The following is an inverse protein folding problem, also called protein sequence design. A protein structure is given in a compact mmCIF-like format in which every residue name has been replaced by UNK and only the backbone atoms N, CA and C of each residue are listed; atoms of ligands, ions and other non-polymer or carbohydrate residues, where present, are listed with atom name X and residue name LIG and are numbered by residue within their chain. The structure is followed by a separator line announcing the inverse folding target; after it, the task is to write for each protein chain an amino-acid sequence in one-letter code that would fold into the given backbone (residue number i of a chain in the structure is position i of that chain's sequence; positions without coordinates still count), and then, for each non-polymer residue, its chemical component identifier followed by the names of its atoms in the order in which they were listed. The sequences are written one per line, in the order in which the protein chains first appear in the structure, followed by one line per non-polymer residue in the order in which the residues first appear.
data_IF_972031226522
#
_entry.id   IF_972031226522
#
_cell.length_a   1.000
_cell.length_b   1.000
_cell.length_c   1.000
_cell.angle_alpha   90.00
_cell.angle_beta   90.00
_cell.angle_gamma   90.00
#
_symmetry.space_group_name_H-M   'P 1'
#
loop_
_entity.id
_entity.type
_entity.pdbx_description
1 polymer ?
#
# COMPACT_ATOMS: atom_id res chain seq x y z
N UNK A 1 17.66 47.32 -47.32
CA UNK A 1 16.52 48.70 -47.07
C UNK A 1 16.06 49.13 -45.54
N UNK A 2 16.48 49.89 -45.11
CA UNK A 2 15.97 50.49 -44.11
C UNK A 2 14.66 51.61 -43.75
N UNK A 3 13.41 52.11 -43.14
CA UNK A 3 12.99 52.50 -42.66
C UNK A 3 11.78 52.03 -41.55
N UNK A 4 12.43 51.85 -40.38
CA UNK A 4 11.61 53.11 -39.10
C UNK A 4 11.00 53.47 -39.06
N UNK A 5 10.07 53.80 -37.92
CA UNK A 5 9.72 54.29 -36.76
C UNK A 5 8.36 54.75 -36.82
N UNK A 6 7.26 54.84 -36.02
CA UNK A 6 6.73 56.01 -35.39
C UNK A 6 5.70 55.85 -34.32
N UNK A 7 5.77 56.42 -32.89
CA UNK A 7 5.24 55.47 -32.05
C UNK A 7 4.26 56.77 -31.45
N UNK A 8 2.92 56.38 -31.04
CA UNK A 8 1.91 56.63 -30.00
C UNK A 8 1.56 58.49 -29.72
N UNK A 9 0.64 58.72 -29.35
CA UNK A 9 -0.23 58.91 -28.19
C UNK A 9 -1.82 59.12 -27.48
N UNK A 10 -1.16 58.45 -26.27
CA UNK A 10 -2.65 58.84 -24.89
C UNK A 10 -3.40 59.91 -25.54
N UNK A 11 -4.66 60.39 -24.96
CA UNK A 11 -5.36 59.61 -23.24
C UNK A 11 -6.84 60.15 -23.73
N UNK A 12 -7.98 59.52 -22.66
CA UNK A 12 -8.41 59.84 -21.57
C UNK A 12 -9.88 60.40 -22.42
N UNK A 13 -10.84 59.99 -21.58
CA UNK A 13 -12.27 60.33 -21.02
C UNK A 13 -13.18 58.85 -21.47
N UNK A 14 -14.27 58.34 -20.11
CA UNK A 14 -15.02 58.26 -18.84
C UNK A 14 -15.99 58.21 -19.09
N UNK A 15 -16.42 57.19 -17.72
CA UNK A 15 -17.93 57.24 -16.86
C UNK A 15 -18.55 55.70 -17.40
N UNK A 16 -18.85 54.54 -16.40
CA UNK A 16 -19.15 54.84 -14.96
C UNK A 16 -20.37 53.37 -14.30
N UNK A 17 -19.63 52.65 -13.48
CA UNK A 17 -21.11 52.41 -12.76
C UNK A 17 -20.07 51.40 -11.60
N UNK A 18 -20.04 51.90 -10.35
CA UNK A 18 -20.48 51.45 -8.66
C UNK A 18 -20.70 51.05 -8.16
N UNK A 19 -20.44 50.65 -6.95
CA UNK A 19 -20.93 50.00 -5.88
C UNK A 19 -20.30 48.50 -5.32
N UNK A 20 -19.64 48.33 -4.68
CA UNK A 20 -19.33 48.89 -3.45
C UNK A 20 -20.21 47.40 -2.43
N UNK A 21 -19.40 47.38 -1.28
CA UNK A 21 -19.31 47.56 -0.06
C UNK A 21 -18.30 47.67 1.22
N UNK A 22 -17.97 48.34 1.88
CA UNK A 22 -16.90 49.14 2.86
C UNK A 22 -17.25 48.94 4.28
N UNK A 23 -16.78 48.20 4.85
CA UNK A 23 -16.44 48.77 6.18
C UNK A 23 -16.86 50.77 6.95
N UNK A 24 -16.79 50.71 7.79
CA UNK A 24 -16.34 51.85 8.96
C UNK A 24 -16.80 51.66 10.63
N UNK A 25 -15.96 52.35 11.10
CA UNK A 25 -15.54 52.34 12.80
C UNK A 25 -16.53 53.31 13.55
N UNK A 26 -16.46 53.18 14.80
CA UNK A 26 -16.23 54.04 16.18
C UNK A 26 -17.25 55.07 16.18
N UNK A 27 -17.55 54.82 17.70
CA UNK A 27 -16.94 55.54 18.66
C UNK A 27 -18.24 56.42 19.82
N UNK A 28 -17.48 55.78 21.21
CA UNK A 28 -17.92 56.22 22.61
C UNK A 28 -19.12 55.99 23.45
N UNK A 29 -19.95 55.15 24.66
CA UNK A 29 -19.96 56.04 26.04
C UNK A 29 -21.16 56.38 26.38
N UNK A 30 -21.38 56.64 27.55
CA UNK A 30 -21.38 55.76 28.85
C UNK A 30 -21.64 55.15 29.63
N UNK A 31 -21.67 54.07 31.05
CA UNK A 31 -22.26 53.55 32.08
C UNK A 31 -22.89 52.89 32.43
N UNK A 32 -22.75 51.61 33.29
CA UNK A 32 -22.46 51.78 35.23
C UNK A 32 -21.85 50.94 35.78
N UNK A 33 -21.42 50.76 36.81
CA UNK A 33 -20.64 50.36 37.47
C UNK A 33 -19.63 48.43 37.57
N UNK A 34 -19.11 48.37 38.18
CA UNK A 34 -18.18 46.96 39.50
C UNK A 34 -18.23 45.55 38.76
N UNK A 35 -17.58 45.03 39.29
CA UNK A 35 -15.96 45.41 40.04
C UNK A 35 -15.55 43.41 40.27
N UNK A 36 -14.18 43.09 40.74
CA UNK A 36 -14.09 41.95 40.40
C UNK A 36 -12.32 41.39 39.65
N UNK A 37 -11.54 41.33 40.49
CA UNK A 37 -10.27 41.25 40.74
C UNK A 37 -10.04 39.63 40.35
N UNK A 38 -8.77 39.01 39.49
CA UNK A 38 -7.98 37.94 39.74
C UNK A 38 -6.97 38.33 38.65
N UNK A 39 -6.00 38.65 38.55
CA UNK A 39 -4.53 38.19 37.89
C UNK A 39 -4.14 36.81 38.48
N UNK A 40 -3.84 35.69 37.33
CA UNK A 40 -3.45 34.53 37.48
C UNK A 40 -2.67 34.41 36.12
N UNK A 41 -1.32 34.23 35.97
CA UNK A 41 -0.16 34.19 35.40
C UNK A 41 -0.72 32.45 34.41
N UNK A 42 -0.68 32.81 32.98
CA UNK A 42 -0.61 31.89 32.20
C UNK A 42 1.24 31.34 31.48
N UNK A 43 1.19 30.35 32.31
CA UNK A 43 2.21 28.97 31.91
C UNK A 43 2.14 27.88 30.88
N UNK A 44 2.51 28.18 29.99
CA UNK A 44 2.57 27.34 28.97
C UNK A 44 3.23 25.84 29.44
N UNK A 45 2.17 24.91 29.05
CA UNK A 45 2.42 23.10 29.15
C UNK A 45 2.10 22.86 27.77
N UNK A 46 3.14 22.30 27.02
CA UNK A 46 3.12 21.51 25.63
C UNK A 46 2.04 20.35 25.98
N UNK A 47 1.68 19.38 24.49
CA UNK A 47 0.77 18.15 24.72
C UNK A 47 1.94 17.27 24.99
N UNK A 48 1.53 16.14 25.91
CA UNK A 48 2.43 15.40 25.79
C UNK A 48 2.33 14.64 24.77
N UNK A 49 3.29 13.42 24.77
CA UNK A 49 3.33 12.53 23.80
C UNK A 49 2.14 11.55 24.29
N UNK A 50 1.09 10.55 23.16
CA UNK A 50 0.21 9.77 23.37
C UNK A 50 0.87 8.41 23.64
N UNK A 51 0.83 8.37 25.14
CA UNK A 51 0.89 6.96 25.63
C UNK A 51 -0.43 6.24 25.21
N UNK A 52 -0.27 5.34 24.19
CA UNK A 52 -1.17 4.20 23.91
C UNK A 52 -1.84 3.36 24.63
N UNK A 53 -2.71 3.07 25.02
CA UNK A 53 -3.16 1.99 26.11
C UNK A 53 -2.53 0.52 25.55
N UNK A 54 -2.26 -0.89 26.54
CA UNK A 54 -2.27 -1.95 26.34
C UNK A 54 -3.67 -2.70 25.59
N UNK A 55 -4.73 -1.84 25.47
CA UNK A 55 -5.85 -2.12 24.72
C UNK A 55 -6.12 -2.46 23.58
N UNK A 56 -5.19 -1.28 22.44
CA UNK A 56 -4.81 -1.25 21.10
C UNK A 56 -4.19 -2.47 20.76
N UNK A 57 -3.33 -2.66 21.17
CA UNK A 57 -2.17 -4.15 20.69
C UNK A 57 -3.36 -5.44 20.65
N UNK A 58 -4.11 -5.57 21.23
CA UNK A 58 -5.17 -6.73 21.23
C UNK A 58 -6.61 -6.44 20.23
N UNK A 59 -6.29 -5.43 19.61
CA UNK A 59 -7.34 -5.26 18.68
C UNK A 59 -7.01 -6.29 17.63
N UNK A 60 -5.45 -6.59 17.08
CA UNK A 60 -5.35 -6.79 15.59
C UNK A 60 -4.14 -7.72 15.42
N UNK A 61 -4.07 -7.92 17.17
CA UNK A 61 -3.51 -9.66 16.82
C UNK A 61 -4.47 -10.63 17.00
N UNK A 62 -4.25 -11.85 16.30
CA UNK A 62 -5.09 -12.92 16.15
C UNK A 62 -4.22 -14.05 16.53
N UNK A 63 -3.68 -15.05 17.26
CA UNK A 63 -3.33 -15.65 17.33
C UNK A 63 -3.08 -16.93 16.55
N UNK A 64 -4.06 -16.97 16.25
CA UNK A 64 -4.71 -18.58 15.12
C UNK A 64 -3.87 -17.90 13.78
N UNK A 65 -4.45 -16.93 12.75
CA UNK A 65 -3.78 -16.38 11.94
C UNK A 65 -2.23 -16.28 12.09
N UNK A 66 -1.94 -15.94 13.49
CA UNK A 66 -0.35 -15.92 13.07
C UNK A 66 0.23 -16.60 12.99
N UNK A 67 -0.37 -18.05 14.02
CA UNK A 67 0.55 -19.53 13.81
C UNK A 67 0.14 -20.27 12.63
N UNK A 68 -1.18 -19.68 11.82
CA UNK A 68 -1.13 -20.49 10.26
C UNK A 68 -0.11 -19.79 9.41
N UNK A 69 -0.35 -18.42 9.41
CA UNK A 69 0.82 -17.65 8.35
C UNK A 69 2.25 -17.96 9.01
N UNK A 70 2.71 -18.38 10.08
CA UNK A 70 4.37 -18.75 10.79
C UNK A 70 4.33 -20.11 9.80
N UNK A 71 3.48 -21.14 9.92
CA UNK A 71 3.39 -21.94 9.25
C UNK A 71 3.56 -22.24 7.64
N UNK A 72 2.59 -21.11 7.18
CA UNK A 72 2.40 -21.45 5.44
C UNK A 72 3.97 -20.74 5.39
N UNK A 73 4.51 -20.01 5.55
CA UNK A 73 6.11 -19.51 5.43
C UNK A 73 6.78 -20.52 4.49
N UNK A 74 6.72 -21.85 5.33
CA UNK A 74 7.42 -22.83 4.93
C UNK A 74 7.34 -23.60 4.11
N UNK A 75 5.64 -23.59 3.69
CA UNK A 75 4.87 -24.18 2.63
C UNK A 75 5.07 -25.12 1.68
N UNK A 76 4.75 -25.93 1.06
CA UNK A 76 4.94 -26.16 -0.55
C UNK A 76 3.56 -25.44 -1.48
N UNK A 77 4.19 -24.66 -2.56
CA UNK A 77 3.33 -24.06 -3.58
C UNK A 77 3.12 -24.87 -5.23
N UNK A 78 1.61 -25.63 -4.59
CA UNK A 78 1.47 -26.29 -5.97
C UNK A 78 2.02 -25.02 -7.36
N UNK A 79 1.40 -25.57 -8.58
CA UNK A 79 2.08 -24.56 -9.72
C UNK A 79 3.64 -24.78 -9.93
N UNK A 80 3.66 -24.26 -11.12
CA UNK A 80 5.18 -23.67 -11.56
C UNK A 80 5.94 -22.39 -10.81
N UNK A 81 7.22 -22.85 -10.47
CA UNK A 81 7.62 -21.94 -10.18
C UNK A 81 7.88 -20.76 -10.57
N UNK A 82 7.91 -20.99 -12.60
CA UNK A 82 8.67 -19.74 -13.62
C UNK A 82 6.82 -18.98 -13.44
N UNK A 83 5.83 -19.17 -12.52
CA UNK A 83 4.63 -18.67 -12.94
C UNK A 83 3.96 -18.26 -11.62
N UNK A 84 4.76 -17.73 -10.40
CA UNK A 84 4.47 -17.97 -9.53
C UNK A 84 2.98 -16.75 -8.68
N UNK A 85 2.31 -16.21 -9.82
CA UNK A 85 0.81 -15.37 -9.66
C UNK A 85 -0.16 -16.53 -9.87
N UNK A 86 0.30 -17.98 -10.61
CA UNK A 86 -0.77 -19.26 -10.62
C UNK A 86 -0.14 -20.29 -9.51
N UNK A 87 0.29 -19.59 -8.94
CA UNK A 87 0.87 -20.71 -7.70
C UNK A 87 -0.10 -20.55 -6.47
N UNK A 88 0.27 -21.60 -5.45
CA UNK A 88 -0.69 -21.24 -4.45
C UNK A 88 -0.70 -22.38 -3.55
N UNK A 89 -1.04 -22.70 -2.32
CA UNK A 89 -0.87 -23.59 -1.29
C UNK A 89 -2.19 -24.35 -1.72
N UNK A 90 -1.87 -25.55 -1.42
CA UNK A 90 -2.75 -26.55 -1.29
C UNK A 90 -3.86 -26.39 0.03
N UNK A 91 -5.53 -26.55 -0.81
CA UNK A 91 -6.71 -26.25 -0.15
C UNK A 91 -7.74 -25.94 -0.36
N UNK A 92 -8.72 -25.62 -0.12
CA UNK A 92 -10.20 -25.70 -0.63
C UNK A 92 -10.36 -25.27 -1.63
N UNK A 93 -11.42 -26.29 -2.98
CA UNK A 93 -11.16 -25.29 -4.19
C UNK A 93 -12.82 -25.34 -4.09
N UNK A 94 -12.79 -24.09 -4.99
CA UNK A 94 -14.22 -23.56 -5.58
C UNK A 94 -14.39 -24.40 -6.95
N UNK A 95 -15.66 -25.09 -7.28
CA UNK A 95 -16.16 -25.42 -8.39
C UNK A 95 -16.63 -24.21 -9.36
N UNK A 96 -16.35 -24.05 -10.59
CA UNK A 96 -16.54 -23.35 -11.07
C UNK A 96 -17.64 -23.03 -12.58
N UNK A 97 -17.82 -24.60 -12.90
CA UNK A 97 -18.77 -25.15 -13.51
C UNK A 97 -19.37 -24.42 -13.78
N UNK A 98 -20.47 -23.90 -13.34
CA UNK A 98 -21.55 -23.35 -13.40
C UNK A 98 -21.33 -21.69 -14.54
N UNK A 99 -20.11 -21.27 -14.17
CA UNK A 99 -19.65 -20.43 -14.63
C UNK A 99 -18.95 -20.12 -16.16
N UNK A 100 -19.12 -21.55 -16.83
CA UNK A 100 -18.02 -21.91 -17.83
C UNK A 100 -18.74 -21.21 -19.18
N UNK A 101 -18.28 -20.39 -20.04
CA UNK A 101 -18.82 -19.49 -21.00
C UNK A 101 -17.56 -19.51 -22.37
N UNK A 102 -18.01 -19.98 -23.12
CA UNK A 102 -17.28 -19.63 -24.41
C UNK A 102 -17.07 -18.11 -24.92
N UNK A 103 -17.62 -16.88 -24.69
CA UNK A 103 -17.76 -15.68 -24.97
C UNK A 103 -16.78 -15.55 -23.71
N UNK A 104 -16.64 -14.10 -24.50
CA UNK A 104 -15.53 -13.28 -23.43
C UNK A 104 -16.58 -12.26 -22.96
N UNK A 105 -15.88 -12.61 -21.26
CA UNK A 105 -17.31 -11.68 -20.70
C UNK A 105 -16.43 -10.60 -20.46
N UNK A 106 -17.59 -9.16 -19.72
CA UNK A 106 -16.91 -8.31 -19.00
C UNK A 106 -16.65 -8.31 -17.44
N UNK A 107 -15.43 -8.09 -17.30
CA UNK A 107 -14.81 -7.66 -15.86
C UNK A 107 -15.28 -6.44 -15.39
N UNK A 108 -15.30 -6.33 -14.12
CA UNK A 108 -15.80 -4.72 -13.66
C UNK A 108 -14.96 -4.85 -11.83
N UNK A 109 -13.92 -4.22 -12.06
CA UNK A 109 -12.97 -4.04 -11.17
C UNK A 109 -13.19 -2.59 -10.09
N UNK A 110 -13.92 -2.91 -8.42
CA UNK A 110 -14.02 -1.89 -7.97
C UNK A 110 -12.35 -1.96 -6.85
N UNK A 111 -12.18 -0.93 -7.41
CA UNK A 111 -10.54 -0.72 -6.86
C UNK A 111 -10.28 0.12 -5.43
N UNK A 112 -9.89 -0.30 -4.24
CA UNK A 112 -9.28 0.73 -3.53
C UNK A 112 -8.64 1.74 -3.62
N UNK A 113 -7.90 1.87 -4.14
CA UNK A 113 -7.34 2.99 -4.76
C UNK A 113 -5.81 2.74 -6.04
N UNK A 114 -5.16 4.10 -6.26
CA UNK A 114 -3.65 4.09 -6.74
C UNK A 114 -2.15 4.83 -5.80
N UNK A 115 -2.89 5.01 -4.85
CA UNK A 115 -2.63 5.98 -3.81
C UNK A 115 -0.88 6.10 -4.03
N UNK A 116 -0.69 4.83 -3.97
CA UNK A 116 1.25 4.65 -3.52
C UNK A 116 1.72 3.77 -4.96
N UNK A 117 3.47 3.81 -4.93
CA UNK A 117 4.20 2.98 -6.03
C UNK A 117 3.47 2.01 -6.13
N UNK A 118 3.03 0.73 -5.12
CA UNK A 118 3.26 -0.55 -5.01
C UNK A 118 1.84 -0.43 -5.83
N UNK A 119 0.85 0.18 -5.46
CA UNK A 119 -0.01 -0.09 -6.03
C UNK A 119 -0.42 0.03 -7.67
N UNK A 120 0.54 1.49 -7.68
CA UNK A 120 0.89 1.72 -8.92
C UNK A 120 1.74 0.55 -10.14
N UNK A 121 2.56 -0.10 -9.92
CA UNK A 121 3.21 -0.78 -10.07
C UNK A 121 2.32 -2.50 -10.82
N UNK A 122 1.33 -2.81 -9.48
CA UNK A 122 0.24 -4.01 -9.61
C UNK A 122 -0.84 -3.20 -10.55
N UNK A 123 -1.27 -2.31 -10.29
CA UNK A 123 -2.02 -1.61 -11.58
C UNK A 123 -1.42 -1.64 -13.28
N UNK A 124 -0.27 -1.29 -13.29
CA UNK A 124 0.56 -1.66 -14.80
C UNK A 124 0.03 -2.87 -14.98
N UNK A 125 0.56 -3.84 -14.26
CA UNK A 125 0.83 -5.15 -14.42
C UNK A 125 -0.67 -6.13 -14.69
N UNK A 126 -2.03 -4.98 -13.72
CA UNK A 126 -2.91 -6.24 -14.22
C UNK A 126 -3.60 -5.47 -15.52
N UNK A 127 -2.87 -4.65 -16.01
CA UNK A 127 -3.60 -3.86 -17.30
C UNK A 127 -2.91 -4.42 -18.53
N UNK A 128 -1.18 -5.25 -18.20
CA UNK A 128 -1.02 -5.56 -19.14
C UNK A 128 -1.27 -6.84 -19.51
N UNK A 129 -1.92 -7.73 -18.04
CA UNK A 129 -2.07 -9.14 -18.24
C UNK A 129 -3.86 -8.90 -18.48
N UNK A 130 -4.54 -7.63 -19.22
CA UNK A 130 -5.84 -7.57 -19.34
C UNK A 130 -5.89 -7.67 -20.77
N UNK A 131 -4.60 -6.74 -21.41
CA UNK A 131 -3.87 -7.00 -22.76
C UNK A 131 -4.21 -8.32 -23.61
N UNK A 132 -3.81 -8.84 -22.83
CA UNK A 132 -2.95 -10.74 -22.98
C UNK A 132 -4.40 -11.36 -23.08
N UNK A 133 -5.21 -11.40 -22.39
CA UNK A 133 -6.57 -11.70 -22.06
C UNK A 133 -7.48 -11.52 -23.04
N UNK A 134 -7.83 -9.80 -23.58
CA UNK A 134 -8.59 -9.24 -24.77
C UNK A 134 -8.04 -10.31 -25.85
N UNK A 135 -6.76 -9.75 -25.91
CA UNK A 135 -6.28 -10.49 -27.39
C UNK A 135 -6.48 -11.94 -27.38
N UNK A 136 -6.71 -12.75 -26.11
CA UNK A 136 -7.00 -14.44 -26.62
C UNK A 136 -8.04 -14.55 -26.69
N UNK A 137 -9.33 -13.24 -26.11
CA UNK A 137 -10.82 -13.30 -26.39
C UNK A 137 -11.60 -14.09 -25.04
N UNK A 138 -10.96 -13.92 -23.95
CA UNK A 138 -11.40 -14.28 -22.78
C UNK A 138 -12.25 -13.24 -21.98
N UNK A 139 -11.32 -12.05 -22.25
CA UNK A 139 -12.10 -10.73 -21.20
C UNK A 139 -12.46 -9.87 -22.43
N UNK A 140 -14.02 -9.36 -22.72
CA UNK A 140 -14.16 -8.34 -23.64
C UNK A 140 -13.87 -6.95 -23.40
N UNK A 141 -13.76 -6.59 -22.04
CA UNK A 141 -13.37 -5.33 -21.77
C UNK A 141 -13.59 -5.29 -19.77
N UNK A 142 -12.57 -4.60 -19.41
CA UNK A 142 -12.99 -4.33 -17.90
C UNK A 142 -13.15 -2.93 -17.79
N UNK A 143 -14.37 -2.91 -16.95
CA UNK A 143 -14.50 -1.23 -16.43
C UNK A 143 -13.96 -1.37 -14.77
N UNK A 144 -13.22 -0.66 -14.73
CA UNK A 144 -12.14 -0.32 -13.31
C UNK A 144 -13.47 1.31 -12.61
N UNK A 145 -12.97 1.26 -11.09
CA UNK A 145 -13.40 2.30 -10.93
C UNK A 145 -12.43 1.90 -9.42
N UNK A 146 -11.68 3.40 -9.59
CA UNK A 146 -10.90 3.80 -8.47
C UNK A 146 -11.53 4.42 -7.06
N UNK A 147 -11.33 4.45 -6.12
CA UNK A 147 -12.33 4.10 -4.59
C UNK A 147 -11.42 5.98 -3.94
N UNK A 148 -9.92 5.76 -4.47
CA UNK A 148 -9.24 6.92 -3.82
C UNK A 148 -9.10 6.96 -2.08
N UNK A 149 -8.99 5.54 -1.77
CA UNK A 149 -9.05 4.83 -0.27
C UNK A 149 -10.36 5.52 0.44
N UNK A 150 -11.43 5.51 0.26
CA UNK A 150 -12.63 6.01 0.84
C UNK A 150 -13.41 5.09 0.27
N UNK A 151 -13.94 4.28 1.68
CA UNK A 151 -14.73 3.21 1.56
C UNK A 151 -16.36 3.49 1.49
N UNK A 152 -16.66 4.86 1.56
CA UNK A 152 -18.29 5.14 0.69
C UNK A 152 -18.21 5.36 -0.38
N UNK A 153 -17.11 5.54 -1.50
CA UNK A 153 -16.55 5.77 -2.70
C UNK A 153 -17.12 4.42 -3.18
N UNK A 154 -16.23 3.22 -2.55
CA UNK A 154 -15.96 1.98 -3.23
C UNK A 154 -17.21 1.52 -2.95
N UNK A 155 -18.06 1.50 -2.24
CA UNK A 155 -19.53 0.75 -1.72
C UNK A 155 -20.28 1.30 -2.83
N UNK A 156 -20.03 2.62 -2.79
CA UNK A 156 -21.48 3.08 -4.32
C UNK A 156 -20.52 2.67 -5.49
N UNK A 157 -19.62 2.45 -5.60
CA UNK A 157 -18.86 2.00 -6.86
C UNK A 157 -18.97 0.65 -6.85
N UNK A 158 -19.55 -0.61 -6.38
CA UNK A 158 -19.63 -1.94 -6.20
C UNK A 158 -20.87 -2.10 -6.62
N UNK A 159 -21.96 -1.04 -5.69
CA UNK A 159 -23.66 -0.75 -6.09
C UNK A 159 -23.64 -0.53 -7.24
N UNK A 160 -23.44 0.34 -8.50
CA UNK A 160 -22.91 0.81 -9.70
C UNK A 160 -22.49 -0.78 -10.22
N UNK A 161 -21.42 -1.30 -10.18
CA UNK A 161 -21.19 -2.11 -10.79
C UNK A 161 -22.34 -3.45 -10.62
N UNK A 162 -23.04 -3.47 -9.43
CA UNK A 162 -24.63 -4.25 -9.86
C UNK A 162 -25.22 -4.19 -10.28
N UNK A 163 -25.85 -2.30 -10.56
CA UNK A 163 -26.94 -2.08 -10.94
C UNK A 163 -27.06 -1.69 -12.24
N UNK A 164 -26.05 -0.83 -12.85
CA UNK A 164 -25.97 -0.11 -14.00
C UNK A 164 -24.65 -0.83 -14.92
N UNK A 165 -23.15 -1.71 -14.23
CA UNK A 165 -22.26 -1.85 -15.14
C UNK A 165 -22.17 -3.41 -15.59
N UNK A 166 -23.52 -3.93 -15.89
CA UNK A 166 -23.71 -5.09 -17.15
C UNK A 166 -22.03 -6.00 -16.57
N UNK A 167 -21.60 -6.09 -15.25
CA UNK A 167 -20.75 -7.21 -14.77
C UNK A 167 -20.83 -8.44 -15.40
N UNK A 168 -20.09 -9.61 -16.17
CA UNK A 168 -20.27 -11.15 -15.98
C UNK A 168 -19.62 -11.32 -15.17
N UNK A 169 -18.14 -10.62 -14.62
CA UNK A 169 -17.67 -10.99 -13.30
C UNK A 169 -17.65 -9.36 -12.45
N UNK A 170 -17.43 -9.50 -11.15
CA UNK A 170 -16.77 -8.77 -10.24
C UNK A 170 -15.26 -8.99 -9.92
N UNK A 171 -14.21 -8.22 -9.70
CA UNK A 171 -13.16 -7.83 -9.11
C UNK A 171 -12.96 -6.72 -7.93
N UNK A 172 -12.65 -7.79 -6.80
CA UNK A 172 -12.89 -6.25 -5.85
C UNK A 172 -11.39 -6.34 -5.34
N UNK A 173 -10.75 -5.02 -5.05
CA UNK A 173 -9.50 -5.09 -3.97
C UNK A 173 -9.91 -4.07 -2.97
N UNK A 174 -10.46 -4.58 -1.80
CA UNK A 174 -11.39 -4.12 -0.72
C UNK A 174 -10.51 -2.62 -0.11
N UNK A 175 -10.67 -1.62 0.33
CA UNK A 175 -10.16 -0.66 0.91
C UNK A 175 -9.84 -1.09 2.36
N UNK A 176 -10.89 -1.26 3.22
CA UNK A 176 -11.10 -1.73 4.18
C UNK A 176 -12.06 -2.91 4.84
N UNK A 177 -11.44 -4.04 5.53
CA UNK A 177 -12.04 -5.58 5.65
C UNK A 177 -13.38 -5.30 5.77
N UNK A 178 -13.68 -4.84 7.15
CA UNK A 178 -15.01 -4.69 7.84
C UNK A 178 -15.96 -3.56 6.75
N UNK A 179 -15.28 -2.72 6.42
CA UNK A 179 -16.63 -1.77 5.36
C UNK A 179 -16.80 -2.21 4.20
N UNK A 180 -16.07 -3.07 3.90
CA UNK A 180 -16.45 -3.83 2.41
C UNK A 180 -17.15 -4.84 2.48
N UNK A 181 -17.75 -5.86 3.64
CA UNK A 181 -18.12 -6.96 3.48
C UNK A 181 -19.47 -6.88 3.07
N UNK A 182 -20.20 -6.06 3.96
CA UNK A 182 -21.63 -6.21 3.34
C UNK A 182 -21.89 -5.88 1.63
N UNK A 183 -20.82 -4.78 0.93
CA UNK A 183 -20.98 -4.64 -0.25
C UNK A 183 -20.68 -5.61 -1.11
N UNK A 184 -19.38 -6.44 -0.62
CA UNK A 184 -18.96 -7.92 -1.31
C UNK A 184 -20.18 -9.08 -1.17
N UNK A 185 -20.63 -9.10 -0.11
CA UNK A 185 -21.76 -10.08 -0.26
C UNK A 185 -23.05 -9.32 -0.92
N UNK A 186 -23.52 -8.36 -1.40
CA UNK A 186 -24.19 -7.66 -1.87
C UNK A 186 -23.71 -8.16 -3.76
N UNK A 187 -22.68 -8.26 -4.16
CA UNK A 187 -21.82 -8.49 -5.41
C UNK A 187 -22.15 -10.16 -4.96
N UNK A 188 -21.91 -10.95 -4.32
CA UNK A 188 -21.86 -12.11 -4.74
C UNK A 188 -23.50 -12.77 -4.65
N UNK A 189 -24.29 -11.92 -4.35
CA UNK A 189 -26.17 -12.55 -4.03
C UNK A 189 -26.61 -11.78 -5.86
N UNK A 190 -25.90 -11.38 -6.49
CA UNK A 190 -26.28 -11.53 -7.80
C UNK A 190 -25.71 -13.16 -8.88
N UNK A 191 -25.06 -14.00 -7.97
CA UNK A 191 -24.71 -14.95 -8.72
C UNK A 191 -23.84 -15.08 -9.83
N UNK A 192 -23.16 -14.60 -9.97
CA UNK A 192 -21.88 -13.89 -10.64
C UNK A 192 -20.85 -14.19 -9.78
N UNK A 193 -19.69 -14.63 -10.64
CA UNK A 193 -18.25 -14.79 -9.72
C UNK A 193 -17.83 -13.64 -9.44
N UNK A 194 -17.05 -13.76 -8.25
CA UNK A 194 -17.02 -12.10 -7.64
C UNK A 194 -15.55 -12.71 -6.91
N UNK A 195 -14.31 -12.41 -7.45
CA UNK A 195 -12.80 -12.18 -7.36
C UNK A 195 -12.23 -10.75 -5.91
N UNK A 196 -11.90 -11.65 -5.00
CA UNK A 196 -11.68 -10.74 -3.84
C UNK A 196 -10.26 -10.47 -3.82
N UNK A 197 -9.25 -9.61 -3.70
CA UNK A 197 -8.20 -10.15 -3.95
C UNK A 197 -7.07 -9.06 -2.97
N UNK A 198 -5.56 -8.91 -2.64
CA UNK A 198 -4.72 -8.10 -2.03
C UNK A 198 -5.07 -7.91 -0.52
N UNK A 199 -6.78 -7.36 -0.25
CA UNK A 199 -6.94 -7.56 0.94
C UNK A 199 -8.52 -8.02 1.42
N UNK A 200 -8.51 -8.45 2.69
CA UNK A 200 -9.72 -9.52 2.60
C UNK A 200 -11.30 -9.04 3.01
N UNK A 201 -12.37 -9.57 3.04
CA UNK A 201 -13.70 -9.16 3.90
C UNK A 201 -14.27 -10.27 4.73
N UNK A 202 -15.04 -9.73 5.82
CA UNK A 202 -15.35 -10.75 6.46
C UNK A 202 -16.17 -11.53 6.75
N UNK A 203 -16.40 -12.38 5.11
CA UNK A 203 -17.49 -13.05 4.49
C UNK A 203 -16.56 -14.24 3.35
N UNK A 204 -17.05 -15.70 3.41
CA UNK A 204 -16.71 -16.54 2.69
C UNK A 204 -17.38 -16.57 1.19
N UNK A 205 -18.09 -15.46 0.98
CA UNK A 205 -18.96 -15.32 -0.48
C UNK A 205 -18.26 -15.88 -1.41
N UNK A 206 -17.35 -14.96 -1.44
CA UNK A 206 -16.49 -14.84 -3.08
C UNK A 206 -15.81 -15.90 -3.50
N UNK A 207 -16.00 -15.89 -5.11
CA UNK A 207 -15.36 -17.03 -5.81
C UNK A 207 -14.25 -17.56 -5.78
N UNK A 208 -12.94 -17.03 -5.29
CA UNK A 208 -11.97 -17.07 -4.49
C UNK A 208 -11.65 -15.94 -4.32
N UNK A 209 -10.46 -15.72 -2.96
CA UNK A 209 -10.06 -14.99 -2.47
C UNK A 209 -8.36 -15.21 -2.79
N UNK A 210 -7.90 -13.93 -3.36
CA UNK A 210 -6.46 -14.05 -3.60
C UNK A 210 -5.35 -12.96 -3.24
N UNK A 211 -4.45 -13.69 -2.03
CA UNK A 211 -3.42 -12.78 -1.04
C UNK A 211 -1.67 -13.84 -1.26
N UNK A 212 -0.29 -12.80 -0.93
CA UNK A 212 0.32 -13.48 0.08
C UNK A 212 0.14 -14.17 0.88
N UNK A 213 1.08 -14.84 1.71
CA UNK A 213 0.82 -15.09 2.58
C UNK A 213 0.03 -14.54 4.01
N UNK A 214 0.78 -13.52 4.01
CA UNK A 214 -0.27 -12.28 4.76
C UNK A 214 0.70 -11.01 5.86
N UNK A 215 0.00 -10.49 6.67
CA UNK A 215 0.66 -9.76 7.23
C UNK A 215 1.80 -10.12 8.46
N UNK A 216 1.02 -10.79 9.04
CA UNK A 216 2.29 -11.54 9.87
C UNK A 216 3.14 -12.16 9.68
N UNK A 217 3.34 -13.03 8.30
CA UNK A 217 4.51 -14.02 8.10
C UNK A 217 5.07 -12.75 7.68
N UNK A 218 4.96 -11.45 7.19
CA UNK A 218 5.97 -10.31 7.19
C UNK A 218 6.54 -9.94 8.27
N UNK A 219 5.81 -9.73 8.87
CA UNK A 219 6.36 -8.79 10.51
C UNK A 219 7.07 -10.17 10.77
N UNK A 220 6.92 -11.60 10.71
CA UNK A 220 7.81 -12.44 11.31
C UNK A 220 9.14 -12.53 10.68
N UNK A 221 8.83 -12.57 9.68
CA UNK A 221 10.44 -12.78 8.70
C UNK A 221 11.55 -11.33 8.90
N UNK A 222 10.38 -10.56 9.19
CA UNK A 222 11.18 -9.14 8.98
C UNK A 222 11.60 -8.34 10.50
N UNK A 223 11.53 -9.23 11.56
CA UNK A 223 11.81 -9.34 12.66
C UNK A 223 12.43 -10.38 13.16
N UNK A 224 12.24 -11.44 12.50
CA UNK A 224 13.00 -12.46 13.15
C UNK A 224 14.97 -12.20 12.29
N UNK A 225 14.74 -11.03 11.08
CA UNK A 225 15.60 -10.97 10.42
C UNK A 225 16.96 -10.15 11.23
N UNK A 226 16.24 -9.02 12.15
CA UNK A 226 16.26 -7.88 13.13
C UNK A 226 17.05 -8.36 14.18
N UNK A 227 16.30 -9.35 14.65
CA UNK A 227 16.78 -9.94 15.90
C UNK A 227 18.10 -11.22 15.71
N UNK A 228 18.10 -11.45 14.71
CA UNK A 228 19.95 -12.47 14.20
C UNK A 228 20.85 -11.48 14.07
N UNK A 229 20.58 -9.85 13.48
CA UNK A 229 21.68 -9.38 13.33
C UNK A 229 22.01 -8.06 14.45
N UNK A 230 20.73 -8.11 15.13
CA UNK A 230 20.93 -7.74 16.55
C UNK A 230 21.32 -8.37 18.30
N UNK A 231 21.75 -7.46 19.19
CA UNK A 231 21.99 -7.64 20.49
C UNK A 231 20.64 -7.60 21.46
N UNK A 232 20.13 -8.21 22.30
CA UNK A 232 19.58 -8.26 23.45
C UNK A 232 19.77 -6.50 23.96
N UNK A 233 18.91 -5.55 24.11
CA UNK A 233 19.11 -4.33 24.35
C UNK A 233 19.56 -3.48 23.44
N UNK A 234 19.60 -3.49 22.11
CA UNK A 234 19.24 -3.17 20.92
C UNK A 234 18.26 -2.00 20.49
N UNK A 235 18.26 -0.97 20.23
CA UNK A 235 17.02 -0.33 19.70
C UNK A 235 16.97 -0.11 18.14
N UNK A 236 15.63 -0.31 18.36
CA UNK A 236 14.83 -0.47 16.54
C UNK A 236 14.27 1.05 16.58
N UNK A 237 13.74 1.36 15.84
CA UNK A 237 13.29 2.53 14.88
C UNK A 237 12.42 1.79 14.18
N UNK A 238 11.03 1.35 14.15
CA UNK A 238 9.95 1.42 13.32
C UNK A 238 9.22 2.18 12.51
N UNK A 239 8.92 2.38 11.22
CA UNK A 239 8.68 3.39 10.55
C UNK A 239 7.21 2.60 10.10
N UNK A 240 6.28 2.98 10.52
CA UNK A 240 5.10 2.52 10.04
C UNK A 240 4.19 3.24 8.85
N UNK A 241 3.65 3.06 8.02
CA UNK A 241 2.89 4.08 7.06
C UNK A 241 1.79 4.86 7.55
N UNK A 242 0.85 3.49 7.62
CA UNK A 242 -0.57 4.17 8.12
C UNK A 242 -1.16 3.67 9.47
N UNK A 243 -2.01 3.95 9.88
CA UNK A 243 -2.98 3.36 11.34
C UNK A 243 -3.78 2.69 10.53
N UNK A 244 -4.90 1.77 11.00
CA UNK A 244 -6.14 0.87 10.74
C UNK A 244 -5.91 0.05 9.66
N UNK A 245 -4.99 -0.05 8.80
CA UNK A 245 -5.06 -0.94 7.66
C UNK A 245 -4.41 -2.84 8.46
N UNK A 246 -5.33 -3.45 8.04
CA UNK A 246 -5.11 -4.74 8.74
C UNK A 246 -3.75 -5.14 8.59
N UNK A 247 -3.48 -5.39 7.05
CA UNK A 247 -2.05 -5.98 6.82
C UNK A 247 -0.99 -5.47 7.60
N UNK A 248 -0.81 -4.38 7.26
CA UNK A 248 0.05 -3.02 8.58
C UNK A 248 -0.07 -3.00 10.10
N UNK A 249 -1.20 -3.61 10.41
CA UNK A 249 -1.12 -3.73 11.68
C UNK A 249 -1.15 -5.52 12.26
N UNK A 250 -0.98 -6.15 11.11
CA UNK A 250 -0.43 -7.49 11.40
C UNK A 250 0.97 -7.82 11.70
N UNK A 251 1.51 -6.90 10.50
CA UNK A 251 2.92 -7.14 10.26
C UNK A 251 3.74 -6.44 11.69
N UNK A 252 3.17 -5.00 11.46
CA UNK A 252 3.86 -4.44 13.40
C UNK A 252 3.44 -5.44 14.72
N UNK A 253 2.24 -5.72 14.53
CA UNK A 253 2.07 -7.00 16.31
C UNK A 253 2.74 -8.40 16.08
N UNK A 254 3.01 -8.61 14.73
CA UNK A 254 4.04 -9.60 14.60
C UNK A 254 5.53 -9.47 15.39
N UNK A 255 6.11 -8.31 14.61
CA UNK A 255 7.66 -7.34 14.67
C UNK A 255 7.41 -7.47 16.14
N UNK A 256 6.42 -6.60 16.50
CA UNK A 256 6.47 -5.91 18.30
C UNK A 256 6.69 -7.29 19.17
N UNK A 257 5.55 -8.10 19.00
CA UNK A 257 5.50 -9.11 19.74
C UNK A 257 7.08 -9.82 19.79
N UNK A 258 7.54 -10.30 18.91
CA UNK A 258 8.99 -10.73 18.88
C UNK A 258 10.29 -9.84 19.21
N UNK A 259 9.98 -9.02 18.82
CA UNK A 259 10.90 -7.94 19.58
C UNK A 259 11.21 -7.82 20.94
N UNK A 260 10.03 -7.79 21.84
CA UNK A 260 9.82 -7.76 22.85
C UNK A 260 10.18 -9.57 23.50
N UNK A 261 9.69 -10.62 23.02
CA UNK A 261 10.19 -12.13 23.38
C UNK A 261 11.85 -12.08 23.20
N UNK A 262 12.61 -11.29 22.35
CA UNK A 262 13.99 -11.12 22.07
C UNK A 262 14.81 -10.45 23.20
N UNK A 263 14.12 -9.43 23.66
CA UNK A 263 14.81 -8.00 24.69
C UNK A 263 15.32 -6.91 23.41
N UNK A 264 14.70 -6.76 22.44
CA UNK A 264 15.11 -5.44 21.33
C UNK A 264 14.10 -4.31 22.00
N UNK A 265 14.58 -3.16 22.14
CA UNK A 265 14.18 -2.13 22.57
C UNK A 265 13.77 -1.26 21.45
N UNK A 266 11.98 -1.77 20.60
CA UNK A 266 11.89 -1.43 19.77
C UNK A 266 10.75 0.09 19.92
N UNK A 267 10.70 1.26 19.17
CA UNK A 267 9.46 2.30 19.58
C UNK A 267 9.09 2.38 17.88
N UNK A 268 7.58 3.15 17.78
CA UNK A 268 7.48 3.28 16.62
C UNK A 268 6.68 4.47 16.42
N UNK A 269 6.75 4.86 14.91
CA UNK A 269 5.93 6.13 14.41
C UNK A 269 4.74 5.87 13.08
N UNK A 270 3.74 6.74 13.10
CA UNK A 270 3.49 6.92 11.32
C UNK A 270 4.09 7.84 10.73
N UNK A 271 4.29 7.36 9.75
CA UNK A 271 5.38 8.59 8.62
C UNK A 271 4.29 9.31 7.64
N UNK A 272 3.41 8.22 6.97
CA UNK A 272 2.77 8.75 5.93
C UNK A 272 3.44 8.58 4.50
N UNK A 273 4.49 7.65 4.47
CA UNK A 273 6.01 7.70 4.16
C UNK A 273 6.26 8.88 3.47
N UNK A 274 6.14 10.04 4.23
CA UNK A 274 6.91 11.42 4.23
C UNK A 274 8.33 11.05 4.18
N UNK A 275 9.13 11.80 3.25
CA UNK A 275 10.95 11.76 3.79
C UNK A 275 10.87 12.81 4.71
N UNK A 276 9.97 13.23 5.05
CA UNK A 276 10.78 14.70 6.20
C UNK A 276 10.30 14.19 7.45
N UNK A 277 9.37 13.75 7.98
CA UNK A 277 9.05 13.09 8.79
C UNK A 277 9.67 11.64 9.22
N UNK A 278 9.79 10.96 8.57
CA UNK A 278 10.57 9.63 8.03
C UNK A 278 12.17 10.47 8.80
N UNK A 279 12.82 11.29 8.60
CA UNK A 279 14.31 11.98 8.93
C UNK A 279 13.94 12.31 9.88
N UNK A 280 13.16 13.12 10.38
CA UNK A 280 12.70 14.16 11.60
C UNK A 280 12.71 12.76 12.86
N UNK A 281 12.08 11.26 12.80
CA UNK A 281 11.58 10.65 13.82
C UNK A 281 13.16 9.85 14.06
N UNK A 282 13.98 9.80 12.50
CA UNK A 282 14.87 8.97 13.31
C UNK A 282 16.55 9.66 13.86
N UNK A 283 16.01 11.13 12.95
CA UNK A 283 17.36 11.89 13.91
C UNK A 283 16.72 12.24 15.35
N UNK A 284 15.83 12.53 15.74
CA UNK A 284 14.95 12.45 17.15
C UNK A 284 15.61 11.44 18.08
N UNK A 285 15.52 9.66 17.45
CA UNK A 285 16.02 9.14 18.00
C UNK A 285 17.29 8.66 18.51
N UNK A 286 18.07 9.22 16.79
CA UNK A 286 19.80 9.27 17.09
C UNK A 286 19.47 10.48 18.12
N UNK A 287 19.55 11.32 18.18
CA UNK A 287 19.94 12.29 19.27
C UNK A 287 19.64 11.84 21.11
N UNK A 288 18.96 10.91 20.97
CA UNK A 288 18.76 9.94 22.09
C UNK A 288 19.71 8.86 22.57
N UNK A 289 20.22 8.19 21.47
CA UNK A 289 20.95 7.24 21.96
C UNK A 289 21.15 6.72 20.45
N UNK A 290 22.22 5.54 20.23
CA UNK A 290 22.45 5.24 19.38
C UNK A 290 21.24 4.24 18.83
N UNK A 291 20.85 3.96 17.38
CA UNK A 291 19.69 2.99 16.73
C UNK A 291 20.51 2.51 15.91
N UNK A 292 20.39 0.66 16.12
CA UNK A 292 21.30 -0.30 16.01
C UNK A 292 20.32 -0.62 14.27
N UNK A 293 18.71 -0.61 14.96
CA UNK A 293 18.06 -1.04 13.98
C UNK A 293 16.90 -0.26 13.48
N UNK A 294 16.31 -0.51 12.15
CA UNK A 294 15.10 0.03 11.14
C UNK A 294 14.24 -0.69 10.96
N UNK A 295 13.10 -0.43 11.04
CA UNK A 295 12.09 -1.71 10.66
C UNK A 295 11.64 -1.20 9.83
N UNK A 296 10.44 -1.75 8.76
CA UNK A 296 9.41 -0.25 8.01
C UNK A 296 8.54 -1.23 7.50
N UNK A 297 7.04 -1.00 7.76
CA UNK A 297 6.46 -1.99 7.08
C UNK A 297 6.06 -1.71 5.82
N UNK A 298 6.56 -1.12 4.99
CA UNK A 298 6.38 -0.74 3.92
C UNK A 298 7.96 -0.15 2.84
N UNK A 299 7.93 0.12 1.76
CA UNK A 299 9.01 -0.13 1.15
C UNK A 299 9.47 2.09 0.78
N UNK A 300 8.14 2.47 0.38
CA UNK A 300 7.79 3.84 0.49
C UNK A 300 8.33 4.38 1.45
N UNK A 301 9.31 5.62 1.21
CA UNK A 301 10.32 6.64 2.39
C UNK A 301 11.48 5.81 2.73
N UNK A 302 12.18 4.29 2.17
CA UNK A 302 13.35 3.62 3.22
C UNK A 302 14.33 4.06 2.69
N UNK A 303 14.95 4.89 1.15
CA UNK A 303 16.11 5.47 0.80
C UNK A 303 15.95 6.62 2.15
N UNK A 304 14.96 7.16 2.28
CA UNK A 304 14.91 8.85 3.60
C UNK A 304 15.00 8.05 4.87
N UNK A 305 15.17 7.05 5.35
CA UNK A 305 15.39 6.65 6.36
C UNK A 305 17.38 6.11 6.93
N UNK A 306 17.75 6.02 5.39
CA UNK A 306 19.27 5.64 5.22
C UNK A 306 19.59 7.22 5.37
N UNK A 307 18.89 7.98 4.33
CA UNK A 307 19.75 9.58 4.18
C UNK A 307 19.69 10.09 5.46
N UNK A 308 18.70 9.21 6.23
CA UNK A 308 18.70 10.59 7.61
C UNK A 308 19.94 9.84 8.67
N UNK A 309 20.71 8.40 8.54
CA UNK A 309 21.94 7.65 9.05
C UNK A 309 23.19 8.87 8.87
N UNK A 310 22.80 8.74 7.21
CA UNK A 310 24.09 9.15 6.66
C UNK A 310 24.30 10.70 6.71
N UNK A 311 22.71 11.66 6.80
CA UNK A 311 23.08 13.01 7.27
C UNK A 311 23.59 13.20 8.48
N UNK A 312 23.09 12.42 9.77
CA UNK A 312 23.25 12.91 11.25
C UNK A 312 25.63 12.22 11.52
N UNK A 313 25.61 11.21 10.36
CA UNK A 313 26.64 10.83 10.09
C UNK A 313 27.08 9.82 11.50
N UNK A 314 25.92 8.49 11.58
CA UNK A 314 25.92 7.82 12.21
C UNK A 314 26.10 6.83 11.64
N UNK A 315 26.57 5.58 11.86
CA UNK A 315 26.66 3.91 11.77
C UNK A 315 25.62 3.75 11.03
N UNK A 316 24.90 3.13 9.79
CA UNK A 316 24.17 2.40 9.03
C UNK A 316 23.57 1.23 9.82
N UNK A 317 22.39 1.54 9.92
CA UNK A 317 21.22 -0.05 11.24
C UNK A 317 21.24 -1.16 9.81
N UNK A 318 21.22 -2.03 10.77
CA UNK A 318 20.13 -3.23 10.13
C UNK A 318 19.01 -2.87 9.85
N UNK A 319 18.53 -3.08 8.55
CA UNK A 319 17.19 -2.26 8.46
C UNK A 319 16.34 -3.41 6.83
N UNK A 320 15.01 -3.17 7.00
CA UNK A 320 14.30 -3.86 6.04
C UNK A 320 13.94 -2.44 5.51
N UNK A 321 13.11 -2.71 4.07
CA UNK A 321 13.06 -1.68 3.03
C UNK A 321 12.47 -2.20 1.94
N UNK A 322 11.40 -2.87 1.68
CA UNK A 322 10.79 -3.64 0.71
C UNK A 322 11.21 -4.08 -0.29
N UNK A 323 10.86 -4.93 -1.14
CA UNK A 323 11.27 -5.24 -2.88
C UNK A 323 11.31 -3.55 -3.74
N UNK A 324 11.54 -2.54 -3.16
CA UNK A 324 11.17 -0.98 -4.10
C UNK A 324 12.69 -0.95 -4.40
N UNK A 325 12.70 -0.50 -6.21
CA UNK A 325 13.82 -0.79 -6.34
C UNK A 325 14.67 0.77 -5.86
N UNK A 326 14.41 1.54 -5.50
CA UNK A 326 14.70 2.59 -4.43
C UNK A 326 15.76 1.91 -3.92
N UNK A 327 15.06 1.58 -2.64
CA UNK A 327 15.28 0.78 -1.43
C UNK A 327 16.80 -0.13 -2.11
N UNK A 328 16.62 -1.36 -3.29
CA UNK A 328 17.45 -2.41 -3.38
C UNK A 328 18.88 -1.58 -3.86
N UNK A 329 18.41 -0.45 -4.33
CA UNK A 329 20.02 0.34 -5.43
C UNK A 329 20.45 0.65 -3.65
N UNK A 330 19.82 1.54 -3.38
CA UNK A 330 20.14 2.10 -2.27
C UNK A 330 21.35 0.72 -1.09
N UNK A 331 20.82 -0.33 -1.16
CA UNK A 331 21.17 -1.46 0.07
C UNK A 331 22.57 -1.73 -0.88
N UNK A 332 22.37 -1.98 -2.18
CA UNK A 332 23.86 -1.55 -2.97
C UNK A 332 24.98 -1.02 -3.18
N UNK A 333 24.54 0.32 -2.96
CA UNK A 333 25.13 1.54 -2.80
C UNK A 333 26.47 1.74 -1.51
N UNK A 334 25.45 1.24 -0.25
CA UNK A 334 25.85 1.71 1.25
C UNK A 334 26.27 0.17 1.52
N UNK A 335 26.07 -0.99 1.36
CA UNK A 335 26.16 -2.34 1.78
C UNK A 335 26.12 -2.54 2.61
N UNK A 336 24.67 -1.96 3.53
CA UNK A 336 23.92 -2.18 4.82
C UNK A 336 23.64 -3.48 5.05
N UNK A 337 23.44 -3.66 6.40
CA UNK A 337 22.90 -5.36 6.29
C UNK A 337 21.52 -5.46 6.24
N UNK A 338 20.82 -5.36 4.91
CA UNK A 338 19.80 -5.42 4.76
C UNK A 338 18.47 -7.01 4.67
N UNK A 339 17.19 -6.54 4.67
CA UNK A 339 16.17 -7.50 3.86
C UNK A 339 15.44 -6.65 3.19
N UNK A 340 14.47 -7.29 2.07
CA UNK A 340 13.94 -6.79 1.01
C UNK A 340 12.44 -7.67 1.42
N UNK A 341 11.57 -7.87 2.85
CA UNK A 341 9.97 -8.11 2.26
C UNK A 341 9.74 -7.79 1.25
N UNK A 342 8.83 -8.91 0.71
CA UNK A 342 7.98 -9.02 -0.27
C UNK A 342 6.57 -9.03 -0.26
N UNK A 343 5.61 -8.07 -0.48
CA UNK A 343 4.13 -8.10 -1.15
C UNK A 343 3.50 -8.48 -2.33
N UNK A 344 4.16 -9.41 -3.06
CA UNK A 344 3.98 -9.52 -4.17
C UNK A 344 3.42 -8.67 -5.31
N UNK A 345 3.76 -8.08 -5.94
CA UNK A 345 2.61 -7.27 -7.35
C UNK A 345 2.37 -8.20 -8.53
N UNK A 346 3.06 -9.05 -8.54
CA UNK A 346 2.39 -10.36 -9.24
C UNK A 346 0.74 -10.82 -8.73
N UNK A 347 0.48 -10.77 -7.85
CA UNK A 347 -0.69 -10.91 -7.42
C UNK A 347 -1.45 -10.00 -8.62
N UNK A 348 -1.68 -8.99 -8.80
CA UNK A 348 -2.11 -8.17 -10.00
C UNK A 348 -2.76 -9.07 -11.30
N UNK A 349 -2.03 -9.85 -11.31
CA UNK A 349 -2.24 -10.96 -12.55
C UNK A 349 -3.44 -11.62 -12.07
N UNK A 350 -3.52 -12.27 -11.23
CA UNK A 350 -4.01 -13.43 -10.69
C UNK A 350 -5.68 -13.43 -11.14
N UNK A 351 -6.02 -12.24 -10.21
CA UNK A 351 -7.81 -12.29 -10.54
C UNK A 351 -8.38 -12.38 -11.84
N UNK A 352 -7.35 -11.28 -13.15
CA UNK A 352 -8.08 -12.02 -14.31
C UNK A 352 -7.29 -13.30 -15.07
N UNK A 353 -6.49 -13.85 -14.16
CA UNK A 353 -6.30 -15.51 -14.79
C UNK A 353 -7.18 -16.26 -13.74
N UNK A 354 -7.82 -15.76 -12.81
CA UNK A 354 -8.73 -16.77 -12.50
C UNK A 354 -10.26 -16.65 -12.69
N UNK A 355 -10.17 -15.30 -13.53
CA UNK A 355 -11.63 -15.23 -14.63
C UNK A 355 -11.15 -15.99 -15.51
N UNK A 356 -10.18 -16.34 -16.03
CA UNK A 356 -9.86 -16.92 -17.38
C UNK A 356 -10.03 -18.44 -17.16
N UNK A 357 -9.39 -19.08 -15.79
CA UNK A 357 -9.98 -20.51 -15.53
C UNK A 357 -11.50 -20.86 -14.39
N UNK A 358 -12.32 -19.45 -14.18
CA UNK A 358 -13.50 -19.58 -13.92
C UNK A 358 -14.49 -19.62 -15.08
N UNK A 359 -14.30 -18.94 -15.82
CA UNK A 359 -14.94 -19.10 -17.44
C UNK A 359 -15.04 -20.48 -18.28
N UNK A 360 -13.68 -21.09 -18.13
CA UNK A 360 -13.07 -22.07 -18.50
C UNK A 360 -13.98 -23.52 -17.74
N UNK A 361 -14.56 -23.21 -16.36
CA UNK A 361 -15.29 -24.10 -15.72
C UNK A 361 -14.08 -24.95 -14.71
N UNK A 362 -12.89 -24.09 -14.70
CA UNK A 362 -11.69 -24.85 -13.69
C UNK A 362 -11.57 -24.73 -12.53
N UNK A 363 -11.90 -25.81 -11.61
CA UNK A 363 -11.74 -25.13 -10.21
C UNK A 363 -10.32 -24.29 -9.65
N UNK A 364 -10.41 -23.23 -8.74
CA UNK A 364 -9.61 -22.00 -8.93
C UNK A 364 -9.59 -22.67 -6.86
N UNK A 365 -8.34 -22.38 -6.46
CA UNK A 365 -8.76 -22.24 -4.51
C UNK A 365 -9.47 -21.37 -4.08
N UNK A 366 -10.13 -21.60 -3.41
CA UNK A 366 -11.38 -21.09 -2.55
C UNK A 366 -9.90 -19.77 -1.64
N UNK A 367 -9.50 -19.64 -1.33
CA UNK A 367 -8.16 -18.91 -0.69
C UNK A 367 -7.14 -19.62 -1.52
N UNK A 368 -6.88 -18.48 -2.11
CA UNK A 368 -5.66 -18.82 -2.98
C UNK A 368 -4.36 -17.67 -2.72
N UNK A 369 -3.68 -18.65 -1.37
CA UNK A 369 -2.31 -18.11 -0.93
C UNK A 369 -1.40 -18.23 -1.81
N UNK A 370 -0.71 -16.83 -2.20
CA UNK A 370 0.74 -16.72 -3.07
C UNK A 370 1.79 -16.86 -2.58
N UNK A 371 2.72 -17.48 -3.38
CA UNK A 371 4.10 -17.06 -2.62
C UNK A 371 4.41 -15.33 -1.96
N UNK A 372 5.42 -15.97 -0.64
CA UNK A 372 5.62 -14.43 -0.19
C UNK A 372 7.12 -15.06 0.18
N UNK A 373 8.28 -14.50 -0.31
CA UNK A 373 9.34 -14.64 -0.05
C UNK A 373 10.43 -13.32 -0.76
N UNK A 374 10.74 -13.06 1.01
CA UNK A 374 12.10 -11.86 0.91
C UNK A 374 12.86 -11.91 -0.42
N UNK A 375 13.10 -10.68 -0.23
CA UNK A 375 14.57 -11.08 -1.27
C UNK A 375 15.84 -10.55 -0.20
N UNK A 376 16.76 -11.56 -0.20
CA UNK A 376 17.44 -11.58 0.42
C UNK A 376 19.23 -11.41 0.03
N UNK A 377 20.24 -10.46 0.61
CA UNK A 377 21.83 -10.16 0.49
C UNK A 377 22.00 -11.18 -0.99
N UNK A 378 21.86 -12.32 -0.47
CA UNK A 378 22.65 -13.39 -1.67
C UNK A 378 21.58 -13.02 -3.16
N UNK A 379 20.61 -13.00 -3.33
CA UNK A 379 19.69 -12.53 -4.37
C UNK A 379 19.54 -11.30 -5.22
N UNK A 380 20.01 -10.52 -3.98
CA UNK A 380 19.18 -8.65 -4.27
C UNK A 380 20.35 -8.37 -5.63
N UNK A 381 21.61 -8.67 -5.96
CA UNK A 381 22.27 -8.27 -7.28
C UNK A 381 21.43 -8.64 -8.33
N UNK A 382 20.55 -10.05 -8.32
CA UNK A 382 20.17 -10.45 -9.41
C UNK A 382 18.87 -10.01 -9.84
N UNK A 383 18.22 -9.63 -8.73
CA UNK A 383 17.09 -8.45 -8.65
C UNK A 383 17.09 -7.41 -9.59
N UNK A 384 18.66 -6.64 -8.89
CA UNK A 384 19.13 -5.51 -9.13
C UNK A 384 19.40 -5.10 -10.73
N UNK A 385 19.98 -6.79 -11.85
CA UNK A 385 20.10 -6.76 -12.80
C UNK A 385 18.51 -6.82 -13.60
N UNK A 386 17.75 -7.94 -12.97
CA UNK A 386 16.64 -7.87 -13.70
C UNK A 386 15.48 -6.99 -13.74
N UNK A 387 15.93 -5.95 -13.17
CA UNK A 387 15.10 -4.55 -13.34
C UNK A 387 15.64 -3.50 -13.68
N UNK A 388 17.12 -3.63 -14.30
CA UNK A 388 17.86 -2.25 -14.78
C UNK A 388 16.57 -1.45 -15.66
N UNK A 389 16.90 -0.40 -15.68
CA UNK A 389 16.29 0.76 -16.04
C UNK A 389 14.82 0.94 -15.61
N UNK A 390 14.38 0.15 -14.72
CA UNK A 390 13.39 0.46 -13.65
C UNK A 390 12.91 1.35 -13.03
N UNK A 391 12.06 2.54 -12.63
CA UNK A 391 12.27 3.81 -11.88
C UNK A 391 12.15 2.58 -10.46
N UNK A 392 12.58 4.23 -9.77
CA UNK A 392 12.60 3.97 -8.18
C UNK A 392 11.69 3.65 -7.45
N UNK A 393 10.32 3.79 -7.67
CA UNK A 393 9.11 3.59 -7.07
C UNK A 393 8.54 1.93 -7.94
N UNK A 394 9.14 1.32 -8.59
CA UNK A 394 8.98 0.05 -8.99
C UNK A 394 9.61 -1.23 -8.10
N UNK A 395 8.62 -2.23 -8.13
CA UNK A 395 8.66 -3.24 -7.47
C UNK A 395 9.59 -4.43 -8.09
N UNK A 396 10.30 -5.08 -7.57
CA UNK A 396 11.57 -5.80 -8.22
C UNK A 396 10.33 -7.63 -8.45
N UNK A 397 9.38 -7.55 -7.93
CA UNK A 397 8.36 -9.02 -7.80
C UNK A 397 7.46 -8.74 -8.46
N UNK A 398 6.99 -7.55 -9.58
CA UNK A 398 6.40 -7.57 -10.46
C UNK A 398 5.45 -8.33 -11.05
N UNK A 399 6.61 -9.14 -11.63
CA UNK A 399 5.69 -10.58 -12.32
C UNK A 399 5.21 -9.97 -13.58
N UNK A 400 5.89 -9.03 -14.72
CA UNK A 400 5.31 -8.71 -15.84
C UNK A 400 6.23 -8.81 -17.30
N UNK A 401 7.38 -9.56 -17.06
CA UNK A 401 8.30 -9.85 -18.28
C UNK A 401 7.92 -10.58 -19.29
N UNK A 402 6.57 -11.55 -19.17
CA UNK A 402 6.19 -12.19 -20.30
C UNK A 402 5.03 -11.15 -20.51
N UNK A 403 4.80 -10.01 -20.37
CA UNK A 403 3.84 -9.54 -20.46
C UNK A 403 4.11 -8.50 -22.10
N UNK A 404 2.40 -8.26 -22.69
CA UNK A 404 3.33 -7.39 -24.26
C UNK A 404 3.66 -5.96 -23.79
N UNK A 405 3.43 -5.21 -22.70
CA UNK A 405 4.11 -4.25 -22.69
C UNK A 405 5.41 -3.82 -22.45
N UNK A 406 6.29 -4.73 -22.29
CA UNK A 406 7.22 -5.09 -21.36
C UNK A 406 8.73 -4.77 -22.57
N UNK A 407 9.52 -4.48 -21.90
CA UNK A 407 9.85 -3.29 -20.52
C UNK A 407 9.55 -2.27 -20.56
N UNK A 408 8.96 -1.19 -21.91
CA UNK A 408 8.84 0.19 -21.56
C UNK A 408 7.28 0.51 -21.04
N UNK A 409 6.50 0.12 -20.94
CA UNK A 409 5.37 0.40 -20.35
C UNK A 409 5.75 0.57 -18.78
N UNK A 410 6.65 -0.14 -18.27
CA UNK A 410 6.71 -0.05 -16.34
C UNK A 410 8.16 0.91 -16.33
N UNK A 411 8.75 0.77 -17.92
CA UNK A 411 10.29 1.76 -17.53
C UNK A 411 9.42 3.20 -17.27
N UNK A 412 8.24 3.53 -17.96
CA UNK A 412 8.05 4.60 -18.36
C UNK A 412 6.72 5.23 -17.32
N UNK A 413 6.16 4.12 -16.31
CA UNK A 413 5.17 3.91 -15.74
C UNK A 413 3.71 4.55 -16.75
N UNK A 414 3.70 3.92 -17.34
CA UNK A 414 1.84 4.53 -17.95
C UNK A 414 0.86 3.44 -17.31
N UNK A 415 0.86 4.77 -16.39
CA UNK A 415 -0.55 4.08 -15.51
C UNK A 415 -1.84 4.69 -16.64
N UNK A 416 -2.56 3.61 -16.95
CA UNK A 416 -3.78 3.51 -17.66
C UNK A 416 -4.75 4.08 -17.86
#
# INVERSE_FOLDING_TARGET
MRRKIHRAPMAVASALLLGVFATSCSTEDPTDSTSGTDESSETSESPDASEESPADEQEWFDQAVYDEQYEQRSATFEGDSATPWLQYIDGEMTDTAEYKSNKAGKACFANASISNPWRQTGWITMNQQLEALQEKGVISEMETRDAGDDDNTQIADIDYFISEGNCDAFIISPNSTAAMTDAVERACETGKPVVVFDRGVETDCATTFIHPIGGFAWGIDTAEFLIDNLEEGDKVVALRILPGVDVLEQRWAAAEKLFEENGIEAVDFFTGADPTEIKTFITDELNKGEVQGVWMDAGDGAVAAIEAFEDFGADLPVMTGEDEMSFLRKWEETGLTGLAPVYSNFQWRTPLLALEKIWAGEEVPKEWVLPQVPITEDERGDYLEANDGMPDGHYAKFGGEDLPGYPEVWQERQIP
#
